data_IF_282348321306
#
_entry.id   IF_282348321306
#
_cell.length_a   1.000
_cell.length_b   1.000
_cell.length_c   1.000
_cell.angle_alpha   90.00
_cell.angle_beta   90.00
_cell.angle_gamma   90.00
#
_symmetry.space_group_name_H-M   'P 1'
#
loop_
_entity.id
_entity.type
_entity.pdbx_description
1 polymer ?
#
# COMPACT_ATOMS: atom_id res chain seq x y z
N UNK A 1 -21.15 -21.73 -39.07
CA UNK A 1 -21.03 -19.87 -38.94
C UNK A 1 -21.11 -19.64 -37.62
N UNK A 2 -20.49 -19.17 -36.47
CA UNK A 2 -21.23 -18.85 -35.49
C UNK A 2 -20.90 -17.77 -35.54
N UNK A 3 -21.13 -16.69 -35.30
CA UNK A 3 -20.92 -15.31 -34.74
C UNK A 3 -20.13 -15.16 -33.99
N UNK A 4 -18.96 -14.35 -33.65
CA UNK A 4 -18.20 -13.94 -32.56
C UNK A 4 -18.90 -12.30 -32.20
N UNK A 5 -18.83 -11.95 -30.55
CA UNK A 5 -19.44 -11.05 -30.24
C UNK A 5 -18.37 -9.89 -30.46
N UNK A 6 -18.71 -8.50 -31.32
CA UNK A 6 -18.21 -7.43 -31.32
C UNK A 6 -18.07 -6.76 -29.87
N UNK A 7 -16.82 -6.50 -29.45
CA UNK A 7 -16.98 -5.78 -27.86
C UNK A 7 -16.98 -4.37 -28.90
N UNK A 8 -17.23 -3.56 -27.36
CA UNK A 8 -17.35 -2.01 -27.40
C UNK A 8 -16.34 -1.20 -27.40
N UNK A 9 -16.01 -0.20 -27.71
CA UNK A 9 -15.03 0.77 -27.54
C UNK A 9 -14.99 0.86 -26.00
N UNK A 10 -13.81 0.79 -25.46
CA UNK A 10 -13.67 1.72 -24.02
C UNK A 10 -13.21 3.34 -23.79
N UNK A 11 -14.59 3.55 -23.48
CA UNK A 11 -14.65 5.18 -23.30
C UNK A 11 -13.48 5.57 -22.87
N UNK A 12 -12.49 6.12 -23.30
CA UNK A 12 -11.68 7.30 -22.87
C UNK A 12 -11.91 8.37 -22.12
N UNK A 13 -11.82 7.87 -20.29
CA UNK A 13 -12.44 9.01 -19.22
C UNK A 13 -10.67 10.04 -19.59
N UNK A 14 -11.34 11.14 -19.78
CA UNK A 14 -10.10 12.56 -19.64
C UNK A 14 -9.45 12.52 -18.61
N UNK A 15 -7.81 12.72 -18.59
CA UNK A 15 -7.18 12.46 -17.63
C UNK A 15 -6.95 13.68 -16.90
N UNK A 16 -7.05 13.59 -15.57
CA UNK A 16 -7.12 14.40 -14.28
C UNK A 16 -5.81 14.91 -15.02
N UNK A 17 -5.41 16.36 -14.52
CA UNK A 17 -3.94 17.12 -14.75
C UNK A 17 -3.48 16.30 -13.14
N UNK A 18 -2.25 16.38 -12.58
CA UNK A 18 -1.19 16.07 -11.68
C UNK A 18 -1.21 17.14 -10.71
N UNK A 19 -1.76 16.47 -9.56
CA UNK A 19 -2.00 17.40 -8.28
C UNK A 19 -0.41 17.79 -7.92
N UNK A 20 -0.26 19.05 -7.72
CA UNK A 20 1.19 19.26 -7.31
C UNK A 20 1.52 18.97 -5.78
N UNK A 21 2.62 18.07 -5.34
CA UNK A 21 2.72 18.07 -4.14
C UNK A 21 2.88 19.30 -3.05
N UNK A 22 1.92 19.87 -2.13
CA UNK A 22 2.62 21.69 -1.51
C UNK A 22 3.67 21.12 -0.38
N UNK A 23 5.02 21.88 -0.85
CA UNK A 23 6.06 21.72 -0.17
C UNK A 23 5.63 21.72 1.38
N UNK A 24 6.44 21.41 2.34
CA UNK A 24 6.11 22.04 3.95
C UNK A 24 7.94 22.72 3.88
N UNK A 25 6.89 24.17 3.95
CA UNK A 25 8.18 24.78 4.56
C UNK A 25 9.11 24.44 6.13
N UNK A 26 10.43 24.24 5.31
CA UNK A 26 10.88 23.91 6.72
C UNK A 26 11.33 25.52 7.22
N UNK A 27 11.46 25.09 8.42
CA UNK A 27 11.94 26.21 9.64
C UNK A 27 12.51 25.47 10.10
N UNK A 28 13.73 26.20 10.29
CA UNK A 28 15.40 25.82 11.28
C UNK A 28 15.07 26.37 12.64
N UNK A 29 14.79 25.66 13.14
CA UNK A 29 14.83 26.88 15.07
C UNK A 29 15.43 26.12 15.44
N UNK A 30 16.64 25.69 15.96
CA UNK A 30 17.49 25.66 17.02
C UNK A 30 17.67 26.48 18.61
N UNK A 31 17.58 25.72 19.69
CA UNK A 31 18.16 26.06 20.88
C UNK A 31 16.79 24.71 22.20
N UNK A 32 17.65 23.88 22.85
CA UNK A 32 18.72 23.84 23.76
C UNK A 32 17.63 24.59 24.52
N UNK A 33 17.51 24.83 25.44
CA UNK A 33 17.43 24.57 27.25
C UNK A 33 16.14 23.35 27.66
N UNK A 34 16.80 22.16 28.58
CA UNK A 34 16.62 22.09 29.72
C UNK A 34 15.95 21.48 30.59
N UNK A 35 15.64 20.72 31.14
CA UNK A 35 14.82 20.47 32.23
C UNK A 35 14.07 21.29 33.28
N UNK A 36 12.85 21.01 33.34
CA UNK A 36 12.10 21.08 34.56
C UNK A 36 10.99 20.47 34.64
N UNK A 37 10.29 19.27 35.56
CA UNK A 37 8.98 18.81 35.89
C UNK A 37 8.40 20.31 36.27
N UNK A 38 7.05 19.94 35.89
CA UNK A 38 5.73 20.56 36.41
C UNK A 38 4.55 19.88 35.72
N UNK A 39 3.70 19.20 36.65
CA UNK A 39 2.06 18.60 36.09
C UNK A 39 1.40 19.68 35.91
N UNK A 40 0.45 19.32 35.25
CA UNK A 40 -0.82 19.95 34.81
C UNK A 40 -1.97 20.07 36.14
N UNK A 41 -1.81 20.70 36.79
CA UNK A 41 -2.87 21.32 37.84
C UNK A 41 -4.39 21.06 37.00
N UNK A 42 -4.79 20.37 38.41
CA UNK A 42 -6.60 20.26 38.29
C UNK A 42 -6.84 21.72 38.16
N UNK A 43 -7.40 22.25 37.33
CA UNK A 43 -8.34 23.43 37.17
C UNK A 43 -9.52 23.23 37.83
N UNK A 44 -9.75 23.25 39.67
CA UNK A 44 -11.06 23.11 40.32
C UNK A 44 -11.65 24.14 39.96
N UNK A 45 -13.29 24.42 38.64
CA UNK A 45 -14.14 25.19 38.60
C UNK A 45 -14.31 25.45 40.53
N UNK A 46 -14.07 26.40 40.76
CA UNK A 46 -15.27 26.68 42.26
C UNK A 46 -15.99 27.77 41.41
N UNK A 47 -17.69 27.98 41.61
CA UNK A 47 -18.70 28.75 41.44
C UNK A 47 -18.69 30.13 42.21
N UNK A 48 -18.82 31.28 41.55
CA UNK A 48 -18.64 32.51 41.93
C UNK A 48 -19.81 32.86 42.69
N UNK A 49 -19.57 32.89 44.28
CA UNK A 49 -20.83 33.47 44.75
C UNK A 49 -20.75 34.73 44.98
N UNK A 50 -21.84 35.49 43.81
CA UNK A 50 -22.70 36.30 43.52
C UNK A 50 -22.82 37.25 45.12
N UNK A 51 -22.48 38.01 45.89
CA UNK A 51 -22.54 38.43 47.05
C UNK A 51 -23.19 39.98 46.95
N UNK A 52 -24.44 40.02 46.32
CA UNK A 52 -25.39 40.91 46.45
C UNK A 52 -25.44 41.98 47.74
N UNK A 53 -24.46 42.64 47.87
CA UNK A 53 -24.64 44.14 48.80
C UNK A 53 -25.63 44.62 49.27
N UNK A 54 -26.43 44.73 50.37
CA UNK A 54 -27.86 45.40 50.45
C UNK A 54 -27.29 46.63 50.73
N UNK A 55 -27.60 48.06 50.20
CA UNK A 55 -27.69 49.18 50.95
C UNK A 55 -27.95 50.12 52.20
N UNK A 56 -27.43 50.10 52.48
CA UNK A 56 -27.81 51.04 54.11
C UNK A 56 -28.70 52.26 53.63
N UNK A 57 -29.63 52.40 54.92
CA UNK A 57 -30.79 53.45 54.28
C UNK A 57 -30.31 54.47 55.65
N UNK A 58 -29.47 55.54 55.02
CA UNK A 58 -29.01 56.94 55.90
C UNK A 58 -30.39 57.60 56.57
N UNK A 59 -30.24 57.39 57.74
CA UNK A 59 -31.00 58.39 58.62
C UNK A 59 -31.56 59.75 58.52
N UNK A 60 -32.46 60.46 57.96
CA UNK A 60 -32.42 62.36 57.56
C UNK A 60 -34.01 62.06 57.62
N UNK A 61 -34.53 62.46 59.14
CA UNK A 61 -35.97 62.85 59.52
C UNK A 61 -36.36 62.86 60.84
N UNK A 62 -36.08 64.31 61.56
CA UNK A 62 -36.40 64.99 62.67
C UNK A 62 -37.84 64.54 62.63
N UNK A 63 -38.05 63.57 63.81
CA UNK A 63 -39.39 63.25 64.66
C UNK A 63 -38.83 63.63 66.13
N UNK A 64 -39.64 64.90 66.87
CA UNK A 64 -39.50 65.56 68.35
C UNK A 64 -39.54 64.39 69.08
N UNK A 65 -38.73 64.64 70.64
CA UNK A 65 -38.00 63.52 71.21
C UNK A 65 -39.57 63.50 72.17
N UNK A 66 -39.72 61.89 72.03
CA UNK A 66 -40.17 61.00 73.14
C UNK A 66 -38.31 60.83 73.50
N UNK A 67 -38.04 61.59 74.31
CA UNK A 67 -36.44 60.92 75.12
C UNK A 67 -37.28 60.16 76.20
N UNK A 68 -36.57 58.91 75.34
CA UNK A 68 -36.51 57.68 75.93
C UNK A 68 -35.84 57.93 77.60
N UNK A 69 -36.94 57.04 78.13
CA UNK A 69 -36.10 57.17 79.34
C UNK A 69 -35.27 55.73 79.46
N UNK A 70 -34.22 55.87 79.15
CA UNK A 70 -32.82 55.50 79.63
C UNK A 70 -32.72 56.19 81.18
N UNK A 71 -32.89 55.13 81.84
CA UNK A 71 -32.51 55.23 83.54
C UNK A 71 -31.00 54.86 83.24
N UNK A 72 -30.37 56.02 84.40
CA UNK A 72 -29.46 56.05 84.57
C UNK A 72 -29.11 54.90 85.22
N UNK A 73 -28.63 53.69 85.03
CA UNK A 73 -28.16 52.80 85.61
C UNK A 73 -27.25 51.81 85.05
N UNK A 74 -25.77 52.04 85.33
CA UNK A 74 -24.66 51.67 85.52
C UNK A 74 -24.44 49.78 85.75
N UNK A 75 -25.02 48.67 85.21
CA UNK A 75 -24.97 47.76 85.56
C UNK A 75 -23.78 47.38 84.80
N UNK A 76 -22.91 46.71 85.51
CA UNK A 76 -21.47 46.43 85.19
C UNK A 76 -21.10 44.99 84.45
N UNK A 77 -20.41 44.68 84.13
CA UNK A 77 -20.29 42.72 84.07
C UNK A 77 -20.07 42.37 84.79
N UNK A 78 -20.98 41.85 85.73
CA UNK A 78 -20.46 41.00 87.30
C UNK A 78 -21.71 41.59 88.24
N UNK A 79 -22.70 42.68 87.92
CA UNK A 79 -23.85 42.86 88.85
C UNK A 79 -25.06 42.10 88.80
N UNK A 80 -25.05 40.97 89.45
CA UNK A 80 -26.02 40.17 88.78
C UNK A 80 -27.08 40.15 90.31
N UNK A 81 -28.40 40.59 89.46
CA UNK A 81 -29.54 41.24 90.17
C UNK A 81 -29.87 40.49 91.47
N UNK A 82 -29.22 39.03 90.71
CA UNK A 82 -29.43 38.30 91.93
C UNK A 82 -28.82 37.75 92.89
N UNK A 83 -27.66 38.41 93.28
CA UNK A 83 -27.00 38.17 94.54
C UNK A 83 -27.57 39.55 94.93
N UNK A 84 -27.46 40.68 94.41
CA UNK A 84 -27.71 41.78 95.27
C UNK A 84 -29.25 42.30 95.37
N UNK A 85 -29.77 41.96 96.95
CA UNK A 85 -31.42 42.67 96.62
C UNK A 85 -31.83 44.06 96.75
N UNK A 86 -31.03 44.55 96.80
CA UNK A 86 -31.13 46.42 96.81
C UNK A 86 -31.21 46.57 95.43
N UNK A 87 -30.19 45.89 94.03
CA UNK A 87 -30.22 46.15 92.67
C UNK A 87 -31.19 45.43 92.40
N UNK A 88 -31.87 44.20 93.17
CA UNK A 88 -32.79 43.53 92.26
C UNK A 88 -34.07 44.74 93.10
N UNK A 89 -34.51 45.34 94.11
CA UNK A 89 -35.60 46.17 94.36
C UNK A 89 -35.68 47.53 93.34
N UNK A 90 -34.45 47.67 92.83
CA UNK A 90 -34.29 49.12 92.13
C UNK A 90 -34.89 48.44 91.14
N UNK A 91 -34.31 47.86 90.24
CA UNK A 91 -34.80 47.04 89.06
C UNK A 91 -36.12 46.64 88.94
N UNK A 92 -36.85 46.10 89.96
CA UNK A 92 -38.16 46.32 90.35
C UNK A 92 -38.81 47.30 90.06
N UNK A 93 -38.36 48.13 90.66
CA UNK A 93 -39.56 49.66 90.91
C UNK A 93 -39.14 50.23 89.70
N UNK A 94 -38.46 50.24 88.73
CA UNK A 94 -38.05 50.55 87.16
C UNK A 94 -38.59 50.12 86.32
N UNK A 95 -39.04 48.61 86.52
CA UNK A 95 -39.44 47.94 85.56
C UNK A 95 -40.92 47.71 85.18
N UNK A 96 -41.17 47.87 86.84
CA UNK A 96 -43.00 47.38 86.86
C UNK A 96 -44.05 48.48 86.65
N UNK A 97 -44.58 48.37 85.73
CA UNK A 97 -45.61 49.47 85.60
C UNK A 97 -46.42 49.84 86.85
N UNK A 98 -47.17 51.10 86.49
CA UNK A 98 -48.00 51.24 87.80
C UNK A 98 -49.55 50.25 87.92
N UNK A 99 -49.52 49.78 86.77
CA UNK A 99 -50.75 48.65 86.47
C UNK A 99 -50.32 47.71 87.44
N UNK A 100 -49.23 47.18 86.57
CA UNK A 100 -48.22 45.79 87.56
C UNK A 100 -48.34 45.96 89.05
N UNK A 101 -47.95 47.17 89.40
CA UNK A 101 -47.73 47.73 91.08
C UNK A 101 -49.08 47.36 91.77
N UNK A 102 -50.40 47.79 90.87
CA UNK A 102 -51.64 47.67 91.40
C UNK A 102 -51.90 46.16 91.71
N UNK A 103 -52.15 45.47 90.50
CA UNK A 103 -52.21 43.94 90.32
C UNK A 103 -51.33 43.36 91.37
N UNK A 104 -50.18 43.53 92.10
CA UNK A 104 -49.35 42.86 93.10
C UNK A 104 -49.83 43.19 94.06
N UNK A 105 -50.54 44.20 94.53
CA UNK A 105 -51.18 44.77 96.24
C UNK A 105 -52.42 44.28 95.71
N UNK A 106 -53.09 43.74 94.77
CA UNK A 106 -54.27 43.09 95.11
C UNK A 106 -54.54 41.50 94.95
N UNK A 107 -53.59 41.23 94.81
CA UNK A 107 -53.39 39.84 95.21
C UNK A 107 -52.10 39.03 96.43
N UNK A 108 -52.92 38.31 96.80
CA UNK A 108 -51.94 37.91 98.22
C UNK A 108 -50.61 37.42 97.40
N UNK A 109 -50.01 37.50 98.24
CA UNK A 109 -48.22 37.09 98.09
C UNK A 109 -47.97 35.59 97.84
N UNK A 110 -48.79 34.91 98.47
CA UNK A 110 -49.14 33.44 97.71
C UNK A 110 -49.36 33.15 96.46
N UNK A 111 -50.92 33.81 96.41
CA UNK A 111 -51.31 34.00 94.37
C UNK A 111 -50.31 34.97 93.54
N UNK A 112 -49.43 35.62 94.12
CA UNK A 112 -48.18 36.47 93.23
C UNK A 112 -47.23 35.52 92.78
N UNK A 113 -47.06 34.90 93.98
CA UNK A 113 -45.76 33.35 93.86
C UNK A 113 -46.20 32.21 92.82
N UNK A 114 -47.65 31.61 93.06
CA UNK A 114 -48.36 30.90 92.19
C UNK A 114 -48.30 31.03 90.58
N UNK A 115 -48.68 32.58 90.48
CA UNK A 115 -48.64 32.97 89.26
C UNK A 115 -47.49 32.77 88.84
N UNK A 116 -46.62 33.67 89.32
CA UNK A 116 -45.08 33.51 88.67
C UNK A 116 -44.53 32.42 88.65
N UNK A 117 -44.82 31.52 89.45
CA UNK A 117 -44.26 29.75 89.01
C UNK A 117 -44.85 29.22 88.03
N UNK A 118 -46.15 29.28 88.03
CA UNK A 118 -46.80 29.15 86.81
C UNK A 118 -46.50 29.81 85.27
N UNK A 119 -46.17 30.91 85.29
CA UNK A 119 -45.90 31.63 84.20
C UNK A 119 -44.11 31.50 83.80
N UNK A 120 -43.64 30.92 85.16
CA UNK A 120 -42.26 30.51 84.63
C UNK A 120 -42.03 29.07 84.16
N UNK A 121 -42.92 28.34 84.57
CA UNK A 121 -43.44 26.97 83.98
C UNK A 121 -43.99 26.73 82.71
N UNK A 122 -44.64 27.71 82.52
CA UNK A 122 -45.45 27.61 80.66
C UNK A 122 -43.87 28.33 80.11
N UNK A 123 -43.52 29.27 80.50
CA UNK A 123 -41.96 30.23 79.64
C UNK A 123 -41.20 28.47 79.13
N UNK A 124 -40.96 28.22 80.26
CA UNK A 124 -39.86 26.97 80.12
C UNK A 124 -40.59 25.73 79.19
N UNK A 125 -41.45 25.40 79.62
CA UNK A 125 -42.52 24.41 78.66
C UNK A 125 -42.18 25.06 77.16
N UNK A 126 -42.72 26.37 76.69
CA UNK A 126 -42.93 27.18 75.83
C UNK A 126 -41.24 26.51 74.75
N UNK A 127 -40.39 27.37 75.70
CA UNK A 127 -38.72 26.96 75.14
C UNK A 127 -38.51 25.58 75.07
N UNK A 128 -38.68 25.24 75.75
CA UNK A 128 -38.68 23.06 75.45
C UNK A 128 -39.38 22.84 73.89
N UNK A 129 -40.43 23.46 73.89
CA UNK A 129 -41.11 22.78 72.42
C UNK A 129 -40.39 23.69 71.50
N UNK A 130 -40.06 24.91 71.65
CA UNK A 130 -39.54 25.75 70.38
C UNK A 130 -38.33 25.06 70.13
N UNK A 131 -37.19 24.51 71.18
CA UNK A 131 -36.13 23.60 70.86
C UNK A 131 -36.48 22.59 70.04
N UNK A 132 -37.36 21.49 70.74
CA UNK A 132 -37.89 20.03 70.25
C UNK A 132 -38.07 20.37 68.65
N UNK A 133 -38.96 21.54 68.10
CA UNK A 133 -39.78 22.04 66.82
C UNK A 133 -37.84 22.22 66.19
N UNK A 134 -36.66 23.04 66.47
CA UNK A 134 -35.76 22.92 66.08
C UNK A 134 -34.69 22.10 65.47
N UNK A 135 -34.78 21.39 66.95
CA UNK A 135 -34.19 19.91 66.47
C UNK A 135 -34.95 19.10 65.66
N UNK A 136 -35.88 18.51 65.29
CA UNK A 136 -36.94 18.47 64.52
C UNK A 136 -36.80 18.69 63.12
N UNK A 137 -36.47 20.04 62.71
CA UNK A 137 -36.29 20.52 61.79
C UNK A 137 -34.97 20.40 61.22
N UNK A 138 -33.78 20.13 62.27
CA UNK A 138 -32.49 20.71 61.92
C UNK A 138 -32.44 18.64 61.38
N UNK A 139 -33.26 17.63 61.81
CA UNK A 139 -33.40 16.13 61.27
C UNK A 139 -33.71 15.82 60.24
N UNK A 140 -34.42 17.42 59.74
CA UNK A 140 -35.42 16.82 58.35
C UNK A 140 -34.32 17.38 57.97
N UNK A 141 -33.86 18.20 57.78
CA UNK A 141 -32.53 19.06 57.08
C UNK A 141 -31.15 18.07 56.69
N UNK A 142 -30.91 17.39 57.96
CA UNK A 142 -30.01 16.44 57.66
C UNK A 142 -30.20 15.11 56.69
N UNK A 143 -31.36 14.55 57.03
CA UNK A 143 -31.98 13.41 56.65
C UNK A 143 -32.04 14.00 55.37
N UNK A 144 -32.85 15.06 54.50
CA UNK A 144 -33.05 15.37 52.81
C UNK A 144 -31.17 15.54 52.40
N UNK A 145 -30.06 16.22 53.08
CA UNK A 145 -28.93 16.47 52.71
C UNK A 145 -28.36 14.98 52.76
N UNK A 146 -28.69 14.15 53.30
CA UNK A 146 -28.14 12.59 53.01
C UNK A 146 -28.38 11.93 51.77
N UNK A 147 -29.90 12.13 51.98
CA UNK A 147 -30.71 11.73 50.64
C UNK A 147 -29.71 12.06 49.70
N UNK A 148 -29.85 13.47 49.34
CA UNK A 148 -29.05 14.12 48.19
C UNK A 148 -27.63 13.67 47.99
N UNK A 149 -26.83 13.41 48.60
CA UNK A 149 -25.39 13.18 49.13
C UNK A 149 -25.47 11.34 48.01
N UNK A 150 -26.34 10.65 48.78
CA UNK A 150 -26.97 9.30 48.38
C UNK A 150 -27.62 9.07 46.95
N UNK A 151 -28.04 10.30 46.89
CA UNK A 151 -28.36 10.00 44.83
C UNK A 151 -27.68 10.89 44.14
N UNK A 152 -26.82 11.62 44.48
CA UNK A 152 -25.35 12.13 43.39
C UNK A 152 -24.58 10.81 43.51
N UNK A 153 -24.20 9.98 45.00
CA UNK A 153 -23.12 9.13 44.60
C UNK A 153 -23.88 7.57 43.73
N UNK A 154 -25.45 7.36 43.63
CA UNK A 154 -25.69 6.76 43.02
C UNK A 154 -25.79 6.76 41.53
N UNK A 155 -25.98 8.58 41.16
CA UNK A 155 -25.48 8.76 39.78
C UNK A 155 -24.14 9.13 39.24
N UNK A 156 -23.36 9.27 40.58
CA UNK A 156 -21.35 9.14 40.07
C UNK A 156 -21.55 7.60 39.72
N UNK A 157 -22.10 6.98 40.34
CA UNK A 157 -22.13 5.06 40.26
C UNK A 157 -22.03 4.60 38.79
N UNK A 158 -23.87 5.49 38.62
CA UNK A 158 -24.20 4.99 37.05
C UNK A 158 -23.29 5.35 35.96
N UNK A 159 -22.49 6.74 36.23
CA UNK A 159 -21.80 7.41 35.18
C UNK A 159 -20.65 6.52 35.02
N UNK A 160 -19.97 6.21 36.04
CA UNK A 160 -19.02 5.57 35.94
C UNK A 160 -19.10 4.11 34.99
N UNK A 161 -20.33 3.57 35.82
CA UNK A 161 -20.33 2.03 34.72
C UNK A 161 -20.78 2.62 33.37
N UNK A 162 -21.53 3.51 32.62
CA UNK A 162 -21.60 3.95 31.27
C UNK A 162 -20.07 4.18 30.85
N UNK A 163 -19.02 4.91 31.40
CA UNK A 163 -17.84 5.22 31.10
C UNK A 163 -17.02 3.94 31.36
N UNK A 164 -17.30 2.95 31.76
CA UNK A 164 -16.59 1.58 31.80
C UNK A 164 -17.39 0.71 30.67
N UNK A 165 -18.62 0.94 29.86
CA UNK A 165 -18.96 0.06 28.88
C UNK A 165 -18.15 0.56 27.92
N UNK A 166 -18.55 2.21 27.57
CA UNK A 166 -17.38 2.70 26.26
C UNK A 166 -16.48 2.66 26.17
N UNK A 167 -15.46 2.58 27.03
CA UNK A 167 -13.74 1.99 27.52
C UNK A 167 -13.81 0.62 26.39
N UNK A 168 -15.08 -0.39 27.29
CA UNK A 168 -14.93 -1.97 26.60
C UNK A 168 -14.99 -1.70 25.03
N UNK A 169 -16.31 -0.67 24.49
CA UNK A 169 -17.04 -0.80 23.38
C UNK A 169 -15.22 -0.05 22.55
N UNK A 170 -14.72 0.49 22.93
CA UNK A 170 -13.69 1.48 22.52
C UNK A 170 -12.49 0.42 22.28
N UNK A 171 -11.98 -0.34 22.95
CA UNK A 171 -11.34 -1.56 23.49
C UNK A 171 -11.27 -2.51 22.03
N UNK A 172 -12.88 -3.18 22.44
CA UNK A 172 -12.85 -3.71 20.72
C UNK A 172 -12.93 -3.32 19.56
N UNK A 173 -13.18 -2.07 19.20
CA UNK A 173 -13.27 -1.40 17.88
C UNK A 173 -11.40 -1.30 17.73
N UNK A 174 -10.89 -0.83 18.74
CA UNK A 174 -9.48 -1.00 18.68
C UNK A 174 -8.59 -1.91 17.90
N UNK A 175 -9.20 -3.55 18.67
CA UNK A 175 -9.16 -4.65 18.20
C UNK A 175 -9.19 -5.01 17.30
N UNK A 176 -10.29 -4.79 16.95
CA UNK A 176 -11.10 -4.73 15.61
C UNK A 176 -10.14 -4.44 14.59
N UNK A 177 -9.81 -3.22 14.67
CA UNK A 177 -8.75 -2.31 13.78
C UNK A 177 -7.47 -3.00 13.61
N UNK A 178 -6.99 -3.03 14.75
CA UNK A 178 -5.32 -3.67 14.89
C UNK A 178 -5.34 -5.11 14.22
N UNK A 179 -6.39 -6.17 13.89
CA UNK A 179 -6.37 -7.15 12.90
C UNK A 179 -6.14 -6.68 11.34
N UNK A 180 -7.64 -5.55 11.29
CA UNK A 180 -7.50 -5.03 10.01
C UNK A 180 -6.24 -4.98 9.72
N UNK A 181 -5.35 -3.80 10.18
CA UNK A 181 -4.29 -2.78 9.75
C UNK A 181 -3.33 -4.37 9.49
N UNK A 182 -3.14 -5.29 10.43
CA UNK A 182 -2.24 -6.50 10.55
C UNK A 182 -2.93 -7.62 8.86
N UNK A 183 -3.83 -7.65 8.53
CA UNK A 183 -4.54 -8.22 7.54
C UNK A 183 -3.99 -7.42 6.19
N UNK A 184 -4.58 -6.35 6.19
CA UNK A 184 -3.54 -5.07 4.94
C UNK A 184 -1.94 -5.29 4.95
N UNK A 185 -1.29 -5.26 6.28
CA UNK A 185 -0.34 -5.40 5.85
C UNK A 185 0.27 -7.02 5.59
N UNK A 186 -0.44 -8.08 5.86
CA UNK A 186 -0.41 -9.09 5.04
C UNK A 186 -0.24 -9.48 3.38
N UNK A 187 -1.30 -8.20 3.34
CA UNK A 187 -1.65 -8.63 1.72
C UNK A 187 -0.85 -7.89 0.76
N UNK A 188 -0.43 -6.41 1.74
CA UNK A 188 0.81 -5.66 0.86
C UNK A 188 2.53 -6.17 0.82
N UNK A 189 2.50 -7.48 1.82
CA UNK A 189 3.24 -7.86 1.49
C UNK A 189 3.63 -8.75 0.04
N UNK A 190 1.97 -10.25 0.18
CA UNK A 190 2.20 -10.89 -0.82
C UNK A 190 2.32 -10.26 -2.17
N UNK A 191 1.65 -8.81 -2.35
CA UNK A 191 1.84 -7.74 -3.65
C UNK A 191 3.28 -7.42 -3.86
N UNK A 192 4.34 -7.38 -2.50
CA UNK A 192 4.98 -6.65 -3.13
C UNK A 192 6.04 -7.89 -3.01
N UNK A 193 5.98 -9.19 -3.03
CA UNK A 193 6.42 -10.62 -2.84
C UNK A 193 6.46 -10.96 -4.80
N UNK A 194 4.96 -10.60 -5.07
CA UNK A 194 4.45 -10.77 -6.39
C UNK A 194 4.98 -9.75 -7.92
N UNK A 195 5.14 -8.32 -7.32
CA UNK A 195 6.02 -7.66 -7.87
C UNK A 195 7.76 -7.60 -8.03
N UNK A 196 7.91 -8.44 -6.63
CA UNK A 196 9.64 -9.02 -7.03
C UNK A 196 10.01 -9.81 -8.03
N UNK A 197 9.18 -10.92 -8.02
CA UNK A 197 8.84 -12.12 -8.67
C UNK A 197 8.66 -11.84 -10.22
N UNK A 198 7.96 -10.75 -10.72
CA UNK A 198 7.58 -9.95 -12.08
C UNK A 198 8.08 -8.81 -12.34
N UNK A 199 8.97 -8.30 -11.77
CA UNK A 199 10.29 -7.84 -11.91
C UNK A 199 11.51 -8.50 -11.89
N UNK A 200 11.79 -9.59 -11.53
CA UNK A 200 12.63 -10.70 -11.71
C UNK A 200 12.98 -11.44 -13.40
N UNK A 201 11.63 -12.00 -13.79
CA UNK A 201 11.00 -12.14 -15.35
C UNK A 201 11.27 -11.30 -16.44
N UNK A 202 11.15 -9.78 -16.12
CA UNK A 202 10.86 -9.20 -16.53
C UNK A 202 12.76 -9.05 -17.43
N UNK A 203 13.69 -8.69 -16.14
CA UNK A 203 14.50 -8.99 -16.11
C UNK A 203 15.55 -10.28 -17.17
N UNK A 204 15.12 -11.36 -16.51
CA UNK A 204 15.26 -12.64 -17.03
C UNK A 204 15.30 -12.59 -19.14
N UNK A 205 13.69 -11.70 -19.08
CA UNK A 205 13.28 -11.37 -20.50
C UNK A 205 13.88 -10.78 -21.23
N UNK A 206 14.75 -9.75 -20.70
CA UNK A 206 15.15 -8.48 -21.58
C UNK A 206 16.90 -9.68 -21.67
N UNK A 207 17.63 -10.26 -20.37
CA UNK A 207 18.85 -11.28 -20.48
C UNK A 207 18.33 -11.47 -21.96
N UNK A 208 17.59 -12.87 -22.14
CA UNK A 208 17.02 -13.37 -23.31
C UNK A 208 17.30 -12.27 -24.32
N UNK A 209 16.35 -11.22 -24.42
CA UNK A 209 16.38 -10.60 -25.82
C UNK A 209 17.18 -9.96 -26.46
N UNK A 210 18.36 -9.66 -25.58
CA UNK A 210 19.84 -9.47 -25.35
C UNK A 210 20.74 -10.21 -26.18
N UNK A 211 20.48 -11.55 -25.22
CA UNK A 211 21.39 -12.86 -26.10
C UNK A 211 20.69 -12.86 -27.74
N UNK A 212 19.65 -13.19 -27.97
CA UNK A 212 19.16 -13.54 -29.41
C UNK A 212 19.43 -12.31 -30.15
N UNK A 213 19.31 -11.02 -30.02
CA UNK A 213 19.95 -9.89 -30.41
C UNK A 213 21.40 -10.05 -30.90
N UNK A 214 22.42 -10.02 -29.97
CA UNK A 214 23.83 -10.79 -30.50
C UNK A 214 23.62 -11.63 -31.40
N UNK A 215 23.35 -12.83 -31.45
CA UNK A 215 23.01 -13.88 -32.06
C UNK A 215 22.85 -13.95 -33.25
N UNK A 216 21.48 -12.65 -33.51
CA UNK A 216 21.11 -12.43 -35.02
C UNK A 216 21.99 -11.59 -35.88
N UNK A 217 22.66 -11.02 -34.64
CA UNK A 217 24.15 -10.02 -35.52
C UNK A 217 25.19 -10.85 -35.96
N UNK A 218 25.42 -11.80 -34.86
CA UNK A 218 26.38 -12.71 -35.50
C UNK A 218 25.73 -13.64 -37.19
N UNK A 219 24.46 -14.22 -37.22
CA UNK A 219 24.02 -14.52 -38.37
C UNK A 219 24.17 -13.83 -39.45
N UNK A 220 23.78 -12.46 -39.09
CA UNK A 220 23.74 -11.50 -40.22
C UNK A 220 25.58 -11.37 -40.50
N UNK A 221 26.10 -10.71 -39.65
CA UNK A 221 27.51 -11.04 -40.76
C UNK A 221 27.92 -12.02 -41.42
N UNK A 222 28.06 -13.70 -40.79
CA UNK A 222 28.17 -14.54 -41.32
C UNK A 222 27.09 -14.59 -42.78
N UNK A 223 26.44 -14.38 -42.46
CA UNK A 223 25.16 -14.22 -44.55
C UNK A 223 26.00 -13.60 -45.33
N UNK A 224 26.36 -12.00 -44.56
CA UNK A 224 27.14 -11.24 -45.18
C UNK A 224 28.82 -11.35 -45.54
N UNK A 225 29.19 -12.39 -45.00
CA UNK A 225 30.70 -12.77 -45.11
C UNK A 225 30.03 -13.98 -46.39
N UNK A 226 28.73 -14.93 -46.45
CA UNK A 226 28.98 -15.63 -47.47
C UNK A 226 28.54 -14.91 -49.02
N UNK A 227 27.73 -14.56 -48.49
CA UNK A 227 27.41 -13.27 -50.06
C UNK A 227 28.49 -12.89 -50.63
N UNK A 228 29.97 -12.22 -49.68
CA UNK A 228 30.65 -11.68 -50.42
C UNK A 228 32.02 -12.65 -51.07
N UNK A 229 31.44 -14.11 -50.61
CA UNK A 229 32.27 -15.44 -51.09
C UNK A 229 31.73 -15.98 -52.55
N UNK A 230 30.10 -15.80 -52.21
CA UNK A 230 29.00 -16.03 -53.55
C UNK A 230 29.79 -15.36 -55.11
N UNK A 231 30.15 -14.02 -54.33
CA UNK A 231 30.16 -13.72 -55.42
C UNK A 231 31.70 -12.66 -55.84
N UNK A 232 32.77 -13.75 -54.95
CA UNK A 232 34.02 -13.94 -55.65
C UNK A 232 34.05 -15.32 -56.47
N UNK A 233 32.83 -16.42 -56.25
CA UNK A 233 33.23 -17.49 -56.66
C UNK A 233 32.40 -17.08 -57.67
N UNK A 234 31.29 -16.70 -58.08
CA UNK A 234 31.06 -16.15 -59.68
C UNK A 234 31.84 -15.34 -60.33
N UNK A 235 32.49 -14.54 -60.38
CA UNK A 235 33.89 -13.62 -60.20
C UNK A 235 34.81 -14.41 -61.19
N UNK A 236 34.92 -15.52 -60.31
CA UNK A 236 35.80 -16.77 -61.06
C UNK A 236 35.37 -17.55 -61.86
N UNK A 237 34.16 -17.66 -62.01
CA UNK A 237 33.75 -18.83 -62.70
C UNK A 237 33.62 -17.48 -63.83
N UNK A 238 32.77 -16.67 -64.02
CA UNK A 238 33.35 -15.58 -65.09
C UNK A 238 34.33 -16.09 -65.93
N UNK A 239 35.23 -15.45 -65.06
CA UNK A 239 36.71 -15.01 -65.53
C UNK A 239 37.03 -16.40 -66.47
N UNK A 240 36.97 -17.74 -65.64
CA UNK A 240 37.29 -19.01 -66.27
C UNK A 240 36.44 -19.39 -67.19
N UNK A 241 35.38 -19.07 -67.37
CA UNK A 241 34.20 -19.37 -68.89
C UNK A 241 35.27 -18.42 -69.57
N UNK A 242 35.41 -17.27 -69.72
CA UNK A 242 35.85 -16.37 -70.41
C UNK A 242 37.19 -16.95 -71.36
N UNK A 243 38.12 -17.49 -70.08
CA UNK A 243 39.41 -18.02 -70.38
C UNK A 243 39.35 -19.21 -71.53
N UNK A 244 38.26 -20.05 -70.93
CA UNK A 244 37.97 -21.02 -71.73
C UNK A 244 37.03 -20.77 -74.02
N UNK A 245 36.61 -19.92 -73.30
CA UNK A 245 36.07 -19.10 -74.06
C UNK A 245 37.03 -19.05 -75.95
N UNK A 246 37.96 -17.80 -74.97
CA UNK A 246 38.84 -17.39 -75.76
C UNK A 246 40.22 -18.61 -76.22
N UNK A 247 40.26 -19.63 -74.98
CA UNK A 247 40.70 -20.62 -75.91
C UNK A 247 40.80 -21.36 -76.76
N UNK A 248 39.04 -21.79 -76.94
CA UNK A 248 38.29 -22.36 -78.31
C UNK A 248 38.52 -21.40 -79.29
N UNK A 249 38.51 -19.83 -79.35
CA UNK A 249 38.69 -19.30 -80.48
C UNK A 249 39.82 -19.50 -80.82
N UNK A 250 41.23 -19.05 -79.99
CA UNK A 250 42.65 -19.26 -80.02
C UNK A 250 42.94 -21.07 -81.24
N UNK A 251 41.90 -22.15 -80.63
CA UNK A 251 42.22 -23.15 -81.46
C UNK A 251 41.49 -23.15 -82.50
N UNK A 252 40.56 -22.55 -82.90
CA UNK A 252 39.63 -22.53 -84.26
C UNK A 252 40.50 -21.71 -84.81
N UNK A 253 41.41 -20.76 -84.39
CA UNK A 253 41.77 -19.58 -85.40
C UNK A 253 43.09 -20.36 -86.16
N UNK A 254 43.71 -20.88 -85.19
CA UNK A 254 45.09 -21.73 -85.09
C UNK A 254 44.85 -22.79 -86.64
N UNK A 255 45.89 -22.12 -87.43
CA UNK A 255 45.95 -22.86 -89.00
C UNK A 255 46.57 -23.87 -88.76
N UNK A 256 47.81 -24.22 -87.38
CA UNK A 256 48.60 -25.29 -87.41
C UNK A 256 47.70 -26.65 -86.71
N UNK A 257 46.99 -25.94 -86.38
CA UNK A 257 45.95 -26.98 -85.57
C UNK A 257 44.92 -27.83 -86.23
N UNK A 258 44.43 -26.75 -87.43
CA UNK A 258 43.33 -27.15 -88.58
C UNK A 258 44.11 -28.38 -89.68
N UNK A 259 45.33 -28.05 -89.69
CA UNK A 259 46.76 -28.50 -90.58
C UNK A 259 46.49 -29.83 -89.98
N UNK A 260 46.91 -30.20 -88.43
CA UNK A 260 46.75 -31.22 -87.90
C UNK A 260 45.46 -32.24 -88.06
N UNK A 261 44.50 -31.68 -87.70
CA UNK A 261 43.33 -32.02 -87.84
C UNK A 261 43.13 -32.70 -89.25
N UNK A 262 43.19 -32.10 -90.28
CA UNK A 262 43.22 -32.22 -91.69
C UNK A 262 43.89 -33.59 -91.47
N UNK A 263 45.23 -33.67 -90.95
CA UNK A 263 46.51 -34.68 -91.48
C UNK A 263 45.99 -36.07 -90.56
N UNK A 264 45.72 -35.73 -88.96
CA UNK A 264 44.84 -37.12 -88.58
C UNK A 264 44.11 -37.47 -89.15
N UNK A 265 42.69 -36.82 -89.30
CA UNK A 265 41.76 -37.10 -89.68
C UNK A 265 41.80 -37.87 -91.38
N UNK A 266 42.44 -37.19 -92.47
CA UNK A 266 42.64 -37.64 -93.17
C UNK A 266 43.16 -39.00 -93.55
N UNK A 267 44.62 -39.17 -92.25
CA UNK A 267 45.20 -40.53 -91.78
C UNK A 267 44.34 -41.50 -91.21
N UNK A 268 43.59 -40.97 -90.15
CA UNK A 268 42.49 -42.12 -89.58
C UNK A 268 41.58 -42.56 -90.05
N UNK A 269 40.95 -41.78 -91.01
CA UNK A 269 39.93 -42.14 -92.32
C UNK A 269 40.73 -42.92 -93.02
N UNK A 270 41.78 -42.64 -93.43
CA UNK A 270 42.30 -43.47 -94.22
C UNK A 270 42.68 -44.96 -93.71
N UNK A 271 43.65 -45.01 -92.89
CA UNK A 271 43.71 -46.19 -91.88
C UNK A 271 42.39 -46.77 -91.69
N UNK A 272 41.59 -46.23 -91.22
CA UNK A 272 39.85 -46.93 -90.98
C UNK A 272 39.26 -47.56 -91.86
N UNK A 273 39.46 -46.80 -93.06
CA UNK A 273 39.12 -47.44 -94.39
C UNK A 273 39.74 -48.56 -94.93
N UNK A 274 40.89 -48.78 -94.52
CA UNK A 274 42.16 -49.88 -94.60
C UNK A 274 41.49 -51.16 -94.25
N UNK A 275 41.24 -50.84 -92.86
CA UNK A 275 40.80 -52.07 -92.15
C UNK A 275 39.98 -52.51 -92.60
N UNK A 276 38.35 -51.37 -92.58
CA UNK A 276 37.28 -51.85 -93.11
C UNK A 276 37.73 -52.96 -94.62
N UNK A 277 38.64 -52.10 -95.77
CA UNK A 277 38.56 -53.11 -96.64
C UNK A 277 39.34 -54.53 -96.51
N UNK A 278 40.31 -54.84 -95.56
CA UNK A 278 40.72 -56.19 -94.76
C UNK A 278 39.77 -56.95 -94.29
N UNK A 279 38.64 -56.02 -93.48
CA UNK A 279 37.46 -56.90 -92.67
C UNK A 279 36.89 -57.84 -93.94
N UNK A 280 36.31 -56.49 -95.17
CA UNK A 280 35.69 -56.88 -96.39
C UNK A 280 35.85 -57.93 -97.20
N UNK A 281 37.62 -57.70 -97.32
CA UNK A 281 38.61 -58.90 -98.13
C UNK A 281 38.53 -60.48 -97.54
N UNK A 282 37.64 -60.35 -95.92
CA UNK A 282 37.81 -61.74 -95.27
C UNK A 282 36.10 -62.34 -95.57
N UNK A 283 35.39 -61.60 -96.08
CA UNK A 283 33.98 -62.08 -96.27
C UNK A 283 33.66 -62.04 -97.68
N UNK A 284 34.50 -61.35 -98.57
CA UNK A 284 34.13 -61.61 -99.74
C UNK A 284 35.48 -61.69 -100.42
N UNK A 285 36.31 -62.78 -101.07
CA UNK A 285 37.11 -62.66 -101.20
C UNK A 285 37.77 -62.55 -102.97
N UNK A 286 36.76 -62.59 -103.86
CA UNK A 286 36.76 -62.07 -105.32
C UNK A 286 35.99 -61.18 -105.96
N UNK A 287 35.63 -60.14 -104.65
CA UNK A 287 35.02 -58.86 -105.01
C UNK A 287 36.44 -57.72 -104.98
N UNK A 288 36.59 -57.15 -106.37
CA UNK A 288 38.08 -56.31 -106.72
C UNK A 288 37.21 -55.13 -105.46
N UNK A 289 37.78 -55.11 -104.21
CA UNK A 289 37.63 -53.84 -103.84
C UNK A 289 39.04 -53.20 -103.62
N UNK A 290 39.79 -53.12 -104.69
CA UNK A 290 40.43 -51.91 -105.10
C UNK A 290 40.09 -50.75 -106.14
N UNK A 291 38.46 -51.44 -106.35
CA UNK A 291 37.65 -50.19 -107.45
C UNK A 291 37.07 -49.13 -105.99
N UNK A 292 36.96 -49.53 -104.78
CA UNK A 292 36.63 -48.66 -103.92
C UNK A 292 37.56 -48.00 -103.28
N UNK A 293 37.38 -46.61 -104.11
CA UNK A 293 38.70 -45.34 -103.04
C UNK A 293 37.91 -44.36 -102.11
N UNK A 294 38.71 -44.76 -100.44
CA UNK A 294 38.43 -43.77 -99.79
C UNK A 294 37.86 -42.60 -100.37
N UNK A 295 36.71 -41.69 -100.43
CA UNK A 295 36.54 -40.47 -101.09
C UNK A 295 35.38 -40.27 -102.50
N UNK A 296 35.51 -41.73 -103.25
CA UNK A 296 35.19 -41.88 -104.13
C UNK A 296 33.14 -41.51 -104.35
N UNK A 297 32.88 -40.63 -103.90
CA UNK A 297 31.16 -40.29 -103.71
C UNK A 297 30.45 -39.49 -102.97
N UNK A 298 31.18 -38.62 -102.78
CA UNK A 298 30.92 -37.25 -101.80
C UNK A 298 30.84 -36.23 -102.47
N UNK A 299 30.23 -35.97 -103.30
CA UNK A 299 30.02 -34.37 -104.07
C UNK A 299 29.28 -33.51 -102.46
N UNK A 300 30.13 -33.23 -101.69
CA UNK A 300 29.77 -32.33 -100.85
C UNK A 300 28.95 -31.01 -101.56
N UNK A 301 27.95 -30.71 -102.41
CA UNK A 301 26.80 -29.56 -102.35
C UNK A 301 27.10 -28.67 -100.74
N UNK A 302 27.52 -27.61 -101.10
CA UNK A 302 27.58 -26.74 -99.64
C UNK A 302 26.42 -26.44 -99.41
N UNK A 303 25.57 -27.43 -98.84
CA UNK A 303 23.91 -26.68 -97.87
C UNK A 303 24.19 -26.65 -96.73
N UNK A 304 24.73 -25.29 -96.30
CA UNK A 304 24.60 -24.56 -94.97
C UNK A 304 23.60 -25.82 -93.84
N UNK A 305 23.55 -26.18 -93.39
CA UNK A 305 22.56 -27.06 -92.13
C UNK A 305 22.36 -25.36 -91.39
N UNK A 306 20.91 -25.19 -91.85
CA UNK A 306 20.02 -24.04 -90.63
C UNK A 306 19.93 -25.14 -89.15
N UNK A 307 20.72 -24.83 -88.18
CA UNK A 307 20.40 -25.29 -87.11
C UNK A 307 19.29 -24.43 -86.24
N UNK A 308 18.66 -25.81 -86.23
CA UNK A 308 17.02 -25.32 -85.67
C UNK A 308 17.29 -25.12 -84.18
N UNK A 309 17.27 -23.89 -83.68
CA UNK A 309 16.46 -23.06 -82.79
C UNK A 309 14.56 -23.63 -82.55
N UNK A 310 15.20 -24.78 -81.90
CA UNK A 310 13.84 -25.49 -81.47
C UNK A 310 14.01 -26.82 -80.40
N UNK A 311 13.98 -26.81 -79.02
CA UNK A 311 13.96 -27.68 -77.89
C UNK A 311 13.45 -26.95 -76.81
N UNK A 312 12.43 -26.48 -77.03
CA UNK A 312 10.97 -26.14 -76.31
C UNK A 312 10.65 -26.99 -76.23
N UNK A 313 10.67 -27.95 -75.42
CA UNK A 313 9.18 -29.22 -74.70
C UNK A 313 9.24 -29.26 -73.27
N UNK A 314 7.94 -28.47 -72.94
CA UNK A 314 7.51 -28.45 -71.90
C UNK A 314 7.12 -29.91 -71.19
N UNK A 315 7.30 -29.63 -69.91
CA UNK A 315 6.24 -30.08 -68.88
C UNK A 315 6.40 -31.48 -68.37
N UNK A 316 6.45 -32.47 -67.48
CA UNK A 316 5.84 -33.00 -66.48
C UNK A 316 6.15 -33.34 -65.03
N UNK A 317 4.88 -33.18 -64.58
CA UNK A 317 4.75 -33.19 -62.97
C UNK A 317 4.89 -34.46 -62.91
N UNK A 318 5.23 -34.89 -61.55
CA UNK A 318 5.60 -35.90 -61.08
C UNK A 318 5.73 -35.41 -59.19
N UNK A 319 5.25 -35.22 -58.80
CA UNK A 319 4.39 -35.71 -57.24
C UNK A 319 5.50 -36.99 -56.89
N UNK A 320 6.09 -37.09 -56.05
CA UNK A 320 5.98 -37.48 -54.74
C UNK A 320 6.61 -37.28 -53.72
N UNK A 321 5.43 -37.40 -52.64
CA UNK A 321 5.27 -37.69 -51.02
C UNK A 321 6.54 -36.66 -50.46
N UNK A 322 6.19 -36.05 -49.54
CA UNK A 322 6.06 -36.09 -48.01
C UNK A 322 5.44 -36.06 -47.03
N UNK A 323 4.53 -37.02 -47.27
CA UNK A 323 3.91 -36.77 -45.80
C UNK A 323 4.12 -37.63 -45.14
N UNK A 324 5.04 -36.99 -43.52
CA UNK A 324 5.52 -37.22 -42.73
C UNK A 324 6.05 -35.99 -41.47
N UNK A 325 5.21 -35.80 -41.09
CA UNK A 325 5.34 -34.91 -39.66
C UNK A 325 4.76 -36.15 -38.61
N UNK A 326 5.82 -36.64 -37.76
CA UNK A 326 5.60 -37.06 -36.13
C UNK A 326 5.16 -35.97 -35.69
N UNK A 327 4.11 -36.17 -35.32
CA UNK A 327 3.16 -36.00 -33.90
C UNK A 327 4.37 -36.17 -32.95
N UNK A 328 4.89 -35.46 -32.25
CA UNK A 328 5.25 -36.09 -30.77
C UNK A 328 4.99 -34.92 -29.66
N UNK A 329 3.60 -35.43 -29.24
CA UNK A 329 3.31 -35.20 -28.04
C UNK A 329 3.76 -36.30 -26.64
N UNK A 330 3.43 -36.31 -25.46
CA UNK A 330 4.48 -36.51 -24.64
C UNK A 330 4.71 -37.61 -24.15
N UNK A 331 5.93 -38.43 -24.06
CA UNK A 331 5.92 -39.51 -22.69
C UNK A 331 6.52 -38.93 -21.58
N UNK A 332 6.16 -38.69 -20.62
CA UNK A 332 6.98 -38.41 -19.46
C UNK A 332 6.13 -39.47 -18.53
N UNK A 333 6.97 -40.66 -18.83
CA UNK A 333 7.25 -42.00 -17.53
C UNK A 333 7.14 -40.64 -16.57
N UNK A 334 5.83 -41.54 -15.28
CA UNK A 334 6.14 -41.71 -13.68
C UNK A 334 7.25 -42.60 -13.77
N UNK A 335 7.73 -42.43 -12.39
CA UNK A 335 8.86 -43.43 -11.41
C UNK A 335 10.50 -42.41 -11.40
N UNK A 336 10.24 -42.29 -10.15
CA UNK A 336 11.19 -41.59 -9.60
C UNK A 336 11.28 -41.38 -8.39
N UNK A 337 10.72 -42.05 -7.45
CA UNK A 337 11.21 -41.92 -5.57
C UNK A 337 12.38 -41.69 -5.09
N UNK A 338 12.68 -40.71 -4.73
CA UNK A 338 14.24 -40.70 -4.11
C UNK A 338 13.61 -39.88 -2.70
N UNK A 339 13.04 -41.13 -1.92
CA UNK A 339 13.46 -40.93 -0.49
C UNK A 339 14.82 -40.98 0.33
N UNK A 340 14.85 -40.30 1.29
CA UNK A 340 15.65 -39.77 2.61
C UNK A 340 17.19 -39.30 2.16
N UNK A 341 17.26 -37.97 2.95
CA UNK A 341 18.68 -37.99 3.42
C UNK A 341 19.11 -36.40 3.90
N UNK A 342 18.42 -35.46 4.56
CA UNK A 342 18.57 -35.58 6.56
C UNK A 342 20.36 -34.60 5.96
N UNK A 343 20.67 -33.58 6.79
CA UNK A 343 21.81 -32.49 7.11
C UNK A 343 21.79 -31.87 6.24
N UNK A 344 21.99 -30.13 6.44
CA UNK A 344 22.53 -30.14 8.15
C UNK A 344 21.86 -28.40 8.20
N UNK A 345 21.85 -28.09 9.19
CA UNK A 345 21.42 -26.86 10.67
C UNK A 345 22.56 -26.33 10.61
N UNK A 346 23.14 -25.10 9.69
CA UNK A 346 24.95 -24.36 10.04
C UNK A 346 24.20 -23.35 11.53
N UNK A 347 24.50 -24.28 12.76
CA UNK A 347 24.22 -23.56 13.93
C UNK A 347 25.57 -22.91 14.00
N UNK A 348 26.10 -21.57 14.29
CA UNK A 348 27.33 -21.05 14.43
C UNK A 348 27.21 -19.41 14.71
N UNK A 349 27.75 -18.67 15.78
CA UNK A 349 27.65 -18.99 16.98
C UNK A 349 27.36 -17.12 18.01
N UNK A 350 26.68 -16.98 18.99
CA UNK A 350 27.75 -16.38 19.78
C UNK A 350 27.86 -14.80 20.00
N UNK A 351 26.59 -14.25 20.88
CA UNK A 351 27.50 -13.30 22.16
C UNK A 351 28.14 -11.91 21.57
N UNK A 352 27.70 -10.75 21.43
CA UNK A 352 28.30 -9.69 21.91
C UNK A 352 27.69 -8.84 22.83
N UNK A 353 27.21 -9.32 23.87
CA UNK A 353 27.00 -8.14 25.02
C UNK A 353 27.80 -7.12 24.79
N UNK A 354 27.57 -6.11 24.81
CA UNK A 354 28.05 -4.64 24.80
C UNK A 354 27.36 -4.12 25.64
N UNK A 355 28.27 -3.94 27.08
CA UNK A 355 28.51 -3.50 28.38
C UNK A 355 28.68 -2.39 28.39
N UNK A 356 28.44 -0.66 28.15
CA UNK A 356 29.12 0.32 28.01
C UNK A 356 27.79 1.15 28.48
N UNK A 357 27.20 1.29 29.50
CA UNK A 357 27.71 2.31 30.84
C UNK A 357 27.91 3.79 30.57
N UNK A 358 26.78 4.11 30.77
CA UNK A 358 27.20 5.78 31.60
C UNK A 358 27.93 6.23 32.31
N UNK A 359 28.10 7.19 32.32
CA UNK A 359 27.84 8.34 33.70
C UNK A 359 27.21 9.38 33.06
#
# INVERSE_FOLDING_TARGET
MTALPCLAPISQVPGRPPVRPERPASKPGSSREAARLTSPEVARTSPEVARTSLPDPSEGGGRQGRRPYTPDWAVFEGDSALENAEKARQFFRGALLPADMAKIRALSMNQFLDSARISAHLHEVETLISIGADYKERARRSARAQEEAENKLAEAESKLAEAGLQKKELLLRLGATEDEVRLFNMTLEEERAGHALTRSEVRAAEARLSEAQSLLAVREQEIRNLEQKAEQHEAREKAAREQARNAVELFRESEEFRDLLEEEGVNGLTQGFNDFRNQLRRFLPNFDLDLLQPGAGVEFEAGTPAVDEAAEETGSAAEEGSAGAPEAAPKAAEDGHAEALAAEEPAAPGTAEDNRAEP
#
